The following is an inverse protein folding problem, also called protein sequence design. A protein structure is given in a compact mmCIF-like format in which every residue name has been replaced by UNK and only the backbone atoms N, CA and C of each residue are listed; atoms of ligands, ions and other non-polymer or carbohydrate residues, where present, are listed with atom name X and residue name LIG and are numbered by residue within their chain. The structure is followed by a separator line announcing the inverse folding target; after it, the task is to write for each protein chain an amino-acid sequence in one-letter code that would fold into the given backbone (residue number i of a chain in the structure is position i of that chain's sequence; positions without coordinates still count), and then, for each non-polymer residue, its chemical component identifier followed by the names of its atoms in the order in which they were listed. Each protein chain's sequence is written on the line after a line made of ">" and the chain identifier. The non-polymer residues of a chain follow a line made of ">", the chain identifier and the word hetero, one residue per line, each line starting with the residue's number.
data_IF_149196906441
#
_entry.id   IF_149196906441
#
_cell.length_a   1.000
_cell.length_b   1.000
_cell.length_c   1.000
_cell.angle_alpha   90.00
_cell.angle_beta   90.00
_cell.angle_gamma   90.00
#
_symmetry.space_group_name_H-M   'P 1'
#
loop_
_entity.id
_entity.type
_entity.pdbx_description
1 polymer ?
#
# COMPACT_ATOMS: atom_id res chain seq x y z
N UNK A 1 -14.49 5.00 11.27
CA UNK A 1 -14.49 5.42 10.01
C UNK A 1 -13.45 6.24 9.87
N UNK A 2 -13.09 7.14 10.50
CA UNK A 2 -11.83 8.40 10.48
C UNK A 2 -10.45 7.87 9.86
N UNK A 3 -10.21 6.51 10.88
CA UNK A 3 -9.02 5.78 10.37
C UNK A 3 -8.59 4.95 9.69
N UNK A 4 -10.09 4.52 8.78
CA UNK A 4 -9.91 4.24 7.70
C UNK A 4 -9.60 4.87 6.11
N UNK A 5 -10.02 6.19 6.42
CA UNK A 5 -10.03 7.11 5.50
C UNK A 5 -8.34 7.73 5.58
N UNK A 6 -7.94 7.83 6.87
CA UNK A 6 -6.12 8.26 7.09
C UNK A 6 -5.64 7.10 6.94
N UNK A 7 -5.80 5.96 6.60
CA UNK A 7 -4.76 4.52 6.01
C UNK A 7 -4.41 4.30 4.83
N UNK A 8 -6.25 4.69 4.18
CA UNK A 8 -5.79 4.39 2.77
C UNK A 8 -5.60 6.41 2.28
N UNK A 9 -5.74 7.34 2.69
CA UNK A 9 -4.88 8.53 2.18
C UNK A 9 -3.19 8.00 2.54
N UNK A 10 -2.62 7.75 3.39
CA UNK A 10 -1.15 7.65 3.81
C UNK A 10 -0.70 6.16 2.66
N UNK A 11 -1.18 5.25 2.70
CA UNK A 11 -0.84 4.34 1.10
C UNK A 11 -0.81 4.89 -0.06
N UNK A 12 -1.85 6.02 -0.31
CA UNK A 12 -1.85 6.60 -1.72
C UNK A 12 -1.43 7.67 -2.03
N UNK A 13 -0.63 8.53 -0.63
CA UNK A 13 0.33 9.52 -0.90
C UNK A 13 0.94 9.37 -1.66
N UNK A 14 1.07 10.17 -2.64
CA UNK A 14 2.23 9.71 -3.85
C UNK A 14 3.73 9.89 -3.27
N UNK A 15 3.74 10.94 -1.96
CA UNK A 15 5.03 10.75 -1.52
C UNK A 15 4.98 10.28 0.26
N UNK A 16 3.82 9.68 0.28
CA UNK A 16 3.58 9.43 1.71
C UNK A 16 5.10 8.25 1.98
N UNK A 17 5.01 7.08 3.12
CA UNK A 17 5.40 6.11 3.57
C UNK A 17 5.88 5.27 2.45
N UNK A 18 5.04 4.61 2.00
CA UNK A 18 4.86 3.69 1.86
C UNK A 18 5.93 4.01 -0.39
N UNK A 19 5.42 5.24 -0.54
CA UNK A 19 5.70 6.00 -2.36
C UNK A 19 7.47 6.00 -1.53
N UNK A 20 7.83 6.32 -0.91
CA UNK A 20 9.17 6.72 -0.48
C UNK A 20 9.82 5.50 -0.08
N UNK A 21 9.41 4.35 0.66
CA UNK A 21 9.95 3.67 0.83
C UNK A 21 10.29 2.48 -0.58
N UNK A 22 9.43 2.67 -1.35
CA UNK A 22 9.24 1.68 -2.85
C UNK A 22 10.67 2.70 -3.90
N UNK A 23 10.37 3.90 -3.53
CA UNK A 23 11.12 4.37 -4.04
C UNK A 23 13.14 4.48 -3.57
N UNK A 24 12.85 4.31 -2.45
CA UNK A 24 14.68 4.02 -1.49
C UNK A 24 14.68 2.77 -2.24
N UNK A 25 13.89 1.59 -2.20
CA UNK A 25 14.43 -0.05 -2.35
C UNK A 25 14.75 0.06 -4.10
N UNK A 26 13.72 0.69 -4.88
CA UNK A 26 13.93 0.65 -6.07
C UNK A 26 16.22 1.56 -6.18
N UNK A 27 16.01 2.40 -6.14
CA UNK A 27 17.64 3.10 -5.87
C UNK A 27 18.01 2.12 -5.46
N UNK A 28 18.38 1.41 -4.59
CA UNK A 28 19.10 0.24 -3.79
C UNK A 28 19.28 -0.92 -5.48
N UNK A 29 18.02 -1.05 -5.70
CA UNK A 29 18.54 -2.16 -6.54
C UNK A 29 18.93 -1.19 -8.19
N UNK A 30 19.06 -0.10 -8.31
CA UNK A 30 19.19 0.30 -9.75
C UNK A 30 20.98 0.45 -9.41
N UNK A 31 21.52 0.81 -8.11
CA UNK A 31 22.83 1.02 -7.72
C UNK A 31 23.58 -0.28 -7.49
N UNK A 32 22.79 -1.59 -7.39
CA UNK A 32 23.31 -2.60 -6.69
C UNK A 32 24.32 -2.80 -8.45
N UNK A 33 25.47 -3.40 -8.14
CA UNK A 33 26.24 -4.59 -9.32
C UNK A 33 25.69 -5.65 -9.60
N UNK A 34 24.94 -6.32 -8.98
CA UNK A 34 24.33 -7.70 -8.78
C UNK A 34 22.92 -7.64 -9.31
N UNK A 35 22.67 -8.12 -10.61
CA UNK A 35 21.40 -7.97 -11.41
C UNK A 35 19.96 -8.80 -10.74
N UNK A 36 21.10 -9.66 -9.82
CA UNK A 36 19.50 -10.57 -9.52
C UNK A 36 18.83 -9.75 -7.93
N UNK A 37 19.66 -8.47 -6.94
CA UNK A 37 19.05 -7.81 -6.48
C UNK A 37 18.54 -6.84 -7.19
N UNK A 38 18.39 -6.32 -8.32
CA UNK A 38 17.69 -5.39 -8.75
C UNK A 38 16.12 -6.34 -9.63
N UNK A 39 16.49 -7.30 -9.89
CA UNK A 39 15.34 -8.28 -10.15
C UNK A 39 13.98 -8.59 -9.12
N UNK A 40 14.95 -9.04 -7.66
CA UNK A 40 13.95 -8.82 -6.48
C UNK A 40 13.99 -7.83 -5.85
N UNK A 41 14.23 -6.77 -5.87
CA UNK A 41 13.88 -5.88 -5.70
C UNK A 41 12.62 -5.14 -6.36
N UNK A 42 12.63 -4.95 -7.76
CA UNK A 42 11.49 -4.15 -8.74
C UNK A 42 10.91 -5.70 -8.47
N UNK A 43 10.53 -6.75 -8.48
CA UNK A 43 9.41 -8.04 -8.60
C UNK A 43 8.48 -7.68 -7.04
N UNK A 44 9.06 -7.21 -5.96
CA UNK A 44 8.62 -6.90 -4.66
C UNK A 44 8.07 -5.57 -4.49
N UNK A 45 8.79 -4.49 -5.13
CA UNK A 45 7.70 -3.53 -5.64
C UNK A 45 6.53 -3.53 -6.49
N UNK A 46 6.56 -4.33 -7.74
CA UNK A 46 5.40 -4.53 -8.58
C UNK A 46 4.37 -5.43 -7.51
N UNK A 47 4.33 -6.43 -7.00
CA UNK A 47 3.53 -7.47 -6.33
C UNK A 47 2.84 -6.11 -5.11
N UNK A 48 3.95 -5.07 -4.43
CA UNK A 48 3.21 -4.64 -3.16
C UNK A 48 2.31 -3.00 -3.66
N UNK A 49 2.95 -2.78 -4.94
CA UNK A 49 1.94 -1.77 -5.79
C UNK A 49 0.73 -2.76 -5.83
N UNK A 50 0.44 -3.61 -6.59
CA UNK A 50 -0.49 -4.76 -6.88
C UNK A 50 -1.31 -4.74 -5.81
N UNK A 51 -0.76 -5.32 -4.62
CA UNK A 51 -1.60 -5.55 -3.36
C UNK A 51 -1.93 -4.49 -2.99
N UNK A 52 -1.03 -3.08 -3.25
CA UNK A 52 -1.75 -1.74 -2.46
C UNK A 52 -3.08 -1.26 -3.30
N UNK A 53 -2.87 -1.52 -4.68
CA UNK A 53 -4.29 -0.91 -5.76
C UNK A 53 -5.23 -1.41 -5.33
N UNK A 54 -5.42 -3.06 -5.27
CA UNK A 54 -6.33 -3.76 -4.99
C UNK A 54 -7.20 -3.37 -3.93
N UNK A 55 -6.46 -3.23 -2.67
CA UNK A 55 -6.74 -2.74 -1.31
C UNK A 55 -7.54 -0.94 -1.51
N UNK A 56 -6.65 -0.36 -2.34
CA UNK A 56 -7.23 1.16 -2.27
C UNK A 56 -8.67 1.12 -3.21
N UNK A 57 -8.60 -0.01 -4.04
CA UNK A 57 -10.06 -0.08 -5.20
C UNK A 57 -11.05 -0.53 -3.88
N UNK A 58 -11.02 -1.81 -2.93
CA UNK A 58 -11.39 -1.93 -2.12
C UNK A 58 -12.66 -0.97 -1.11
N UNK A 59 -11.50 -0.32 -0.54
CA UNK A 59 -11.95 1.29 0.16
C UNK A 59 -13.04 2.37 -0.38
N UNK A 60 -12.22 2.43 -1.69
CA UNK A 60 -13.21 3.37 -2.57
C UNK A 60 -13.98 3.31 -2.75
N UNK A 61 -14.66 1.76 -3.63
CA UNK A 61 -15.62 1.57 -3.26
C UNK A 61 -16.89 1.07 -2.39
N UNK A 62 -16.15 1.10 -1.23
CA UNK A 62 -17.29 0.86 -0.13
C UNK A 62 -17.29 2.08 0.92
N UNK A 63 -16.24 2.83 0.45
CA UNK A 63 -16.53 4.75 0.23
C UNK A 63 -17.61 5.02 -0.31
N UNK A 64 -17.69 4.92 -1.58
CA UNK A 64 -18.52 5.61 -2.42
C UNK A 64 -20.19 4.70 -2.06
N UNK A 65 -20.46 3.57 -1.43
CA UNK A 65 -21.28 3.00 -1.75
C UNK A 65 -21.77 3.36 -0.28
N UNK A 66 -20.89 4.06 0.81
CA UNK A 66 -21.56 4.49 2.00
C UNK A 66 -22.23 5.93 1.58
N UNK A 67 -21.53 6.66 0.33
CA UNK A 67 -21.54 8.17 0.94
C UNK A 67 -23.46 8.50 -0.32
N UNK A 68 -23.43 7.43 -1.42
CA UNK A 68 -24.13 7.65 -2.71
C UNK A 68 -25.53 6.86 -2.60
N UNK A 69 -24.91 5.44 -2.06
CA UNK A 69 -25.84 4.28 -2.39
C UNK A 69 -26.80 3.85 -0.91
N UNK A 70 -26.52 4.39 0.21
CA UNK A 70 -26.93 4.07 1.13
C UNK A 70 -26.44 2.81 2.02
N UNK A 71 -25.42 1.82 1.28
CA UNK A 71 -24.79 1.41 2.45
C UNK A 71 -24.21 1.15 3.38
N UNK A 72 -24.19 1.28 4.48
CA UNK A 72 -23.35 0.99 5.75
C UNK A 72 -22.39 0.36 4.90
N UNK A 73 -20.95 1.05 5.60
CA UNK A 73 -19.85 0.22 5.83
C UNK A 73 -19.83 -0.89 6.82
N UNK A 74 -19.04 -2.34 6.25
CA UNK A 74 -19.06 -3.38 7.35
C UNK A 74 -17.56 -2.76 8.05
N UNK A 75 -18.04 -2.76 9.31
CA UNK A 75 -17.08 -2.76 10.06
C UNK A 75 -15.83 -3.22 10.50
N UNK A 76 -16.30 -5.11 10.29
CA UNK A 76 -15.14 -6.28 10.07
C UNK A 76 -14.13 -5.75 8.67
N UNK A 77 -14.76 -5.43 7.43
CA UNK A 77 -14.02 -5.30 6.87
C UNK A 77 -13.29 -4.06 6.37
N UNK A 78 -13.48 -2.96 7.47
CA UNK A 78 -12.82 -1.84 7.89
C UNK A 78 -11.44 -1.87 8.36
N UNK A 79 -11.74 -3.28 9.18
CA UNK A 79 -10.85 -3.26 10.50
C UNK A 79 -9.73 -4.37 9.54
N UNK A 80 -10.36 -5.28 8.39
CA UNK A 80 -9.26 -6.12 7.98
C UNK A 80 -8.39 -4.92 6.69
N UNK A 81 -8.84 -4.41 6.40
CA UNK A 81 -8.40 -3.08 5.43
C UNK A 81 -7.34 -2.39 6.19
N UNK A 82 -7.85 -1.88 7.23
CA UNK A 82 -6.27 -1.29 8.09
C UNK A 82 -5.69 -1.92 8.41
N UNK A 83 -5.73 -3.44 8.92
CA UNK A 83 -4.36 -4.39 8.81
C UNK A 83 -3.64 -4.55 7.90
N UNK A 84 -4.79 -4.59 6.56
CA UNK A 84 -4.13 -5.23 5.44
C UNK A 84 -2.77 -3.87 4.66
N UNK A 85 -3.55 -2.66 5.22
CA UNK A 85 -2.86 -1.26 4.74
C UNK A 85 -1.74 -1.42 5.87
N UNK A 86 -1.44 -1.43 6.94
CA UNK A 86 -0.63 -0.96 7.84
C UNK A 86 0.28 -2.39 7.62
N UNK A 87 0.28 -3.78 7.05
CA UNK A 87 1.18 -4.97 6.71
C UNK A 87 2.06 -4.20 5.51
N UNK A 88 1.25 -3.56 4.54
CA UNK A 88 1.85 -3.07 2.87
C UNK A 88 2.95 -1.86 3.64
N UNK A 89 2.73 -0.73 4.31
CA UNK A 89 3.73 0.01 4.86
C UNK A 89 4.78 -0.93 5.81
N UNK A 90 4.75 -1.45 6.51
CA UNK A 90 5.54 -2.40 6.82
C UNK A 90 6.62 -2.96 6.02
N UNK A 91 6.04 -3.91 5.35
CA UNK A 91 6.53 -4.65 4.28
C UNK A 91 7.47 -3.81 3.39
N UNK A 92 6.90 -2.71 3.05
CA UNK A 92 7.58 -1.51 1.76
C UNK A 92 8.99 -0.94 2.95
N UNK A 93 8.51 -0.79 4.22
CA UNK A 93 9.65 -0.57 5.22
C UNK A 93 10.69 -1.17 5.20
N UNK A 94 10.27 -2.81 5.58
CA UNK A 94 11.55 -3.56 5.61
C UNK A 94 12.26 -3.70 3.83
N UNK A 95 11.40 -3.93 2.82
CA UNK A 95 11.86 -3.88 1.38
C UNK A 95 13.04 -2.72 1.36
N UNK A 96 12.27 -1.36 1.84
CA UNK A 96 13.85 -0.36 1.51
C UNK A 96 14.67 -0.11 2.42
N UNK A 97 15.15 -1.28 3.88
CA UNK A 97 15.58 -1.32 5.01
C UNK A 97 16.77 -2.42 4.46
N UNK A 98 16.32 -3.64 3.63
CA UNK A 98 17.32 -4.66 3.04
C UNK A 98 17.66 -3.80 1.43
#
# INVERSE_FOLDING_TARGET
>A
MRRLVQIYEQVNASFGQFGMDLLTASTKGVTSADDSVYASKEGSIESLTGQRDALASKIKAALSAAAFDNKALNEQDARAWIAEAQSLLDQASALAAG
#
